data_IF_200381683141
#
_entry.id   IF_200381683141
#
_cell.length_a   1.000
_cell.length_b   1.000
_cell.length_c   1.000
_cell.angle_alpha   90.00
_cell.angle_beta   90.00
_cell.angle_gamma   90.00
#
_symmetry.space_group_name_H-M   'P 1'
#
loop_
_entity.id
_entity.type
_entity.pdbx_description
1 polymer ?
#
# COMPACT_ATOMS: atom_id res chain seq x y z
N UNK A 1 -21.55 34.63 53.34
CA UNK A 1 -22.58 33.42 52.90
C UNK A 1 -22.55 33.96 51.58
N UNK A 2 -22.17 33.35 50.56
CA UNK A 2 -22.13 32.88 49.38
C UNK A 2 -23.27 32.79 48.88
N UNK A 3 -24.25 33.74 48.13
CA UNK A 3 -25.08 33.08 47.58
C UNK A 3 -25.02 32.21 46.31
N UNK A 4 -25.37 30.54 46.63
CA UNK A 4 -25.57 29.80 45.57
C UNK A 4 -26.86 30.33 44.97
N UNK A 5 -26.13 31.17 44.01
CA UNK A 5 -27.37 31.34 42.70
C UNK A 5 -27.58 30.44 41.89
N UNK A 6 -28.65 29.71 42.07
CA UNK A 6 -29.48 28.79 41.38
C UNK A 6 -29.08 28.68 39.70
N UNK A 7 -28.14 28.21 39.13
CA UNK A 7 -27.33 27.66 38.01
C UNK A 7 -28.87 26.87 37.44
N UNK A 8 -29.73 27.39 36.53
CA UNK A 8 -30.53 26.96 36.02
C UNK A 8 -30.33 25.51 35.16
N UNK A 9 -30.17 24.52 35.27
CA UNK A 9 -30.32 23.27 34.22
C UNK A 9 -31.10 23.36 32.65
N UNK A 10 -30.51 23.21 31.82
CA UNK A 10 -31.37 23.14 30.92
C UNK A 10 -30.90 22.33 30.06
N UNK A 11 -31.79 21.34 29.47
CA UNK A 11 -31.62 20.32 28.07
C UNK A 11 -31.25 21.48 27.23
N UNK A 12 -30.49 20.95 26.33
CA UNK A 12 -29.98 21.37 25.69
C UNK A 12 -28.79 20.73 24.34
N UNK A 13 -28.72 21.35 23.26
CA UNK A 13 -27.79 20.41 22.44
C UNK A 13 -26.27 21.28 22.54
N UNK A 14 -25.26 20.67 21.60
CA UNK A 14 -24.41 21.38 21.25
C UNK A 14 -24.32 22.36 21.07
N UNK A 15 -24.77 22.57 19.00
CA UNK A 15 -24.77 24.20 19.23
C UNK A 15 -25.19 25.29 19.90
N UNK A 16 -26.01 25.09 20.78
CA UNK A 16 -26.48 26.27 21.56
C UNK A 16 -25.55 26.30 22.82
N UNK A 17 -24.97 24.93 23.17
CA UNK A 17 -23.72 25.55 24.06
C UNK A 17 -22.44 26.66 23.47
N UNK A 18 -22.13 25.58 22.27
CA UNK A 18 -21.01 26.56 21.14
C UNK A 18 -21.50 27.53 20.74
N UNK A 19 -22.32 28.24 20.50
CA UNK A 19 -23.16 29.27 20.15
C UNK A 19 -23.03 30.61 21.68
N UNK A 20 -23.10 29.68 22.58
CA UNK A 20 -23.32 30.66 23.85
C UNK A 20 -21.71 31.05 24.34
N UNK A 21 -21.15 29.85 24.29
CA UNK A 21 -19.38 29.78 25.08
C UNK A 21 -18.46 30.65 23.97
N UNK A 22 -19.18 30.92 22.40
CA UNK A 22 -18.55 31.70 21.44
C UNK A 22 -18.42 33.06 22.27
N UNK A 23 -19.50 33.58 22.95
CA UNK A 23 -19.74 35.13 23.42
C UNK A 23 -18.98 35.28 24.37
N UNK A 24 -18.51 34.10 25.22
CA UNK A 24 -18.05 33.92 26.57
C UNK A 24 -16.25 33.78 26.20
N UNK A 25 -15.67 33.26 25.34
CA UNK A 25 -14.58 32.96 25.42
C UNK A 25 -13.76 34.04 24.95
N UNK A 26 -13.07 34.90 25.61
CA UNK A 26 -12.28 35.43 25.07
C UNK A 26 -10.41 34.62 25.02
N UNK A 27 -10.31 34.32 23.75
CA UNK A 27 -9.50 33.99 23.04
C UNK A 27 -8.04 32.97 23.88
N UNK A 28 -7.79 31.98 23.26
CA UNK A 28 -6.42 30.99 24.27
C UNK A 28 -5.85 30.76 22.86
N UNK A 29 -4.95 30.61 22.59
CA UNK A 29 -3.92 29.69 22.07
C UNK A 29 -4.04 27.95 22.43
N UNK A 30 -4.50 27.36 21.91
CA UNK A 30 -4.40 25.74 21.98
C UNK A 30 -3.10 25.42 21.25
N UNK A 31 -2.48 24.53 21.63
CA UNK A 31 -1.62 24.18 20.87
C UNK A 31 -1.59 22.37 21.13
N UNK A 32 -2.33 22.13 19.93
CA UNK A 32 -2.90 20.67 19.24
C UNK A 32 -2.12 19.54 20.06
N UNK A 33 -0.65 19.86 20.16
CA UNK A 33 0.35 18.94 19.89
C UNK A 33 0.22 18.27 21.56
N UNK A 34 0.12 19.16 22.62
CA UNK A 34 0.37 19.04 23.54
C UNK A 34 -0.79 18.44 24.65
N UNK A 35 -2.00 17.56 23.94
CA UNK A 35 -3.13 16.94 24.42
C UNK A 35 -3.45 15.39 24.03
N UNK A 36 -2.22 15.14 23.48
CA UNK A 36 -2.16 13.41 22.92
C UNK A 36 -1.33 12.59 23.50
N UNK A 37 -0.33 13.72 25.23
CA UNK A 37 -0.05 12.47 26.09
C UNK A 37 -0.95 12.15 27.26
N UNK A 38 -1.81 12.32 27.64
CA UNK A 38 -2.73 12.06 28.54
C UNK A 38 -3.62 11.00 28.35
N UNK A 39 -3.45 9.75 28.90
CA UNK A 39 -4.83 9.13 29.55
C UNK A 39 -5.08 7.93 28.79
N UNK A 40 -3.75 7.71 27.39
CA UNK A 40 -4.25 5.92 26.70
C UNK A 40 -3.43 4.93 26.94
N UNK A 41 -2.66 4.75 28.01
CA UNK A 41 -1.45 3.98 28.35
C UNK A 41 -2.26 2.72 28.25
N UNK A 42 -2.94 3.02 29.30
CA UNK A 42 -3.85 1.78 30.22
C UNK A 42 -4.99 1.14 29.70
N UNK A 43 -5.26 0.74 28.53
CA UNK A 43 -6.23 -0.15 28.03
C UNK A 43 -5.63 -0.28 26.15
N UNK A 44 -5.17 0.31 25.72
CA UNK A 44 -4.89 -0.17 24.43
C UNK A 44 -3.99 -1.55 24.46
N UNK A 45 -4.67 -2.14 23.55
CA UNK A 45 -4.43 -3.42 23.28
C UNK A 45 -3.24 -3.18 22.27
N UNK A 46 -2.37 -4.07 22.51
CA UNK A 46 -1.26 -4.05 21.65
C UNK A 46 -0.88 -5.18 20.93
N UNK A 47 -1.55 -6.27 21.30
CA UNK A 47 -1.76 -7.71 21.11
C UNK A 47 -1.52 -8.21 19.90
N UNK A 48 -0.93 -8.86 19.66
CA UNK A 48 -0.42 -9.73 17.97
C UNK A 48 -2.06 -10.49 17.65
N UNK A 49 -3.44 -10.51 18.36
CA UNK A 49 -4.53 -10.79 17.87
C UNK A 49 -4.88 -10.03 16.96
N UNK A 50 -4.94 -8.69 16.87
CA UNK A 50 -5.13 -7.63 16.51
C UNK A 50 -4.56 -7.54 14.73
N UNK A 51 -3.26 -7.71 15.03
CA UNK A 51 -2.43 -8.25 13.52
C UNK A 51 -3.12 -8.19 12.04
N UNK A 52 -3.66 -9.37 11.95
CA UNK A 52 -5.01 -10.06 10.41
C UNK A 52 -5.70 -8.72 9.93
N UNK A 53 -6.61 -8.25 11.22
CA UNK A 53 -7.57 -7.43 11.12
C UNK A 53 -6.59 -6.08 10.22
N UNK A 54 -6.06 -5.77 11.07
CA UNK A 54 -5.34 -4.31 11.20
C UNK A 54 -4.05 -4.23 9.39
N UNK A 55 -3.60 -6.13 9.06
CA UNK A 55 -2.95 -6.30 7.96
C UNK A 55 -3.97 -5.64 7.04
N UNK A 56 -5.28 -5.90 6.56
CA UNK A 56 -6.39 -6.19 5.98
C UNK A 56 -6.84 -5.06 5.65
N UNK A 57 -7.27 -4.38 6.62
CA UNK A 57 -7.31 -3.08 6.86
C UNK A 57 -6.54 -1.76 6.05
N UNK A 58 -4.95 -1.97 6.24
CA UNK A 58 -3.75 -1.28 5.70
C UNK A 58 -3.79 -1.59 4.27
N UNK A 59 -4.12 -2.94 3.89
CA UNK A 59 -3.61 -3.56 2.53
C UNK A 59 -5.06 -2.71 1.76
N UNK A 60 -6.31 -3.22 2.53
CA UNK A 60 -7.77 -2.29 1.67
C UNK A 60 -7.55 -0.62 1.87
N UNK A 61 -6.80 0.07 2.72
CA UNK A 61 -6.96 1.05 2.30
C UNK A 61 -5.75 1.94 1.81
N UNK A 62 -4.38 1.14 1.43
CA UNK A 62 -3.55 1.45 0.35
C UNK A 62 -4.15 1.54 -0.62
N UNK A 63 -4.62 0.21 -0.95
CA UNK A 63 -4.98 -0.12 -2.67
C UNK A 63 -6.17 0.88 -2.96
N UNK A 64 -7.29 1.18 -1.76
CA UNK A 64 -8.03 1.99 -2.30
C UNK A 64 -7.69 2.98 -3.01
N UNK A 65 -6.65 3.70 -2.22
CA UNK A 65 -5.89 5.43 -3.08
C UNK A 65 -6.05 4.57 -4.17
N UNK A 66 -5.24 3.36 -4.62
CA UNK A 66 -4.58 3.28 -6.07
C UNK A 66 -6.25 2.92 -6.80
N UNK A 67 -7.19 2.63 -6.60
CA UNK A 67 -8.56 2.01 -7.16
C UNK A 67 -8.88 3.77 -7.58
N UNK A 68 -9.25 4.44 -6.75
CA UNK A 68 -9.94 5.48 -7.12
C UNK A 68 -9.04 6.20 -8.36
N UNK A 69 -7.75 6.93 -8.27
CA UNK A 69 -6.69 6.75 -8.89
C UNK A 69 -6.89 5.98 -10.36
N UNK A 70 -6.84 4.84 -10.18
CA UNK A 70 -7.26 3.95 -11.79
C UNK A 70 -7.93 3.91 -11.99
N UNK A 71 -9.70 3.82 -11.46
CA UNK A 71 -10.50 4.56 -12.03
C UNK A 71 -10.93 5.82 -12.50
N UNK A 72 -10.96 6.54 -11.55
CA UNK A 72 -10.92 8.33 -12.07
C UNK A 72 -9.89 8.07 -13.90
N UNK A 73 -9.15 7.83 -13.95
CA UNK A 73 -8.41 7.75 -15.37
C UNK A 73 -9.21 6.85 -16.02
N UNK A 74 -9.74 5.35 -15.96
CA UNK A 74 -10.67 4.84 -16.78
C UNK A 74 -11.65 5.57 -17.31
N UNK A 75 -12.59 6.45 -16.48
CA UNK A 75 -13.44 6.88 -16.18
C UNK A 75 -13.36 8.29 -17.83
N UNK A 76 -12.19 8.79 -17.19
CA UNK A 76 -11.55 10.01 -18.13
C UNK A 76 -11.23 9.29 -19.77
N UNK A 77 -10.95 8.53 -19.40
CA UNK A 77 -10.82 7.68 -21.05
C UNK A 77 -11.41 6.76 -21.51
N UNK A 78 -12.74 6.93 -21.00
CA UNK A 78 -14.36 5.71 -21.59
C UNK A 78 -14.15 4.95 -21.37
N UNK A 79 -13.46 3.91 -20.44
CA UNK A 79 -12.92 2.18 -20.33
C UNK A 79 -13.55 1.97 -19.43
N UNK A 80 -14.44 2.58 -18.79
CA UNK A 80 -15.41 2.72 -17.32
C UNK A 80 -15.75 3.23 -16.58
N UNK A 81 -17.16 3.27 -16.23
CA UNK A 81 -17.87 4.60 -15.49
C UNK A 81 -16.87 4.07 -14.15
N UNK A 82 -16.70 5.36 -12.88
CA UNK A 82 -16.21 5.12 -11.56
C UNK A 82 -16.76 4.54 -10.65
N UNK A 83 -16.19 3.65 -10.00
CA UNK A 83 -17.39 2.33 -9.48
C UNK A 83 -17.63 3.32 -7.81
N UNK A 84 -18.51 4.28 -7.85
CA UNK A 84 -19.02 5.20 -6.66
C UNK A 84 -18.92 4.73 -5.40
N UNK A 85 -20.56 3.17 -5.76
CA UNK A 85 -21.29 2.71 -4.83
C UNK A 85 -20.32 1.96 -4.27
N UNK A 86 -19.41 0.98 -4.98
CA UNK A 86 -18.76 -0.16 -4.25
C UNK A 86 -17.57 0.55 -3.40
N UNK A 87 -16.95 1.99 -3.87
CA UNK A 87 -15.51 2.75 -3.36
C UNK A 87 -16.64 3.22 -2.07
N UNK A 88 -17.73 3.58 -2.04
CA UNK A 88 -18.38 4.16 -0.80
C UNK A 88 -18.83 2.98 0.15
N UNK A 89 -18.98 1.95 -0.33
CA UNK A 89 -19.24 1.00 0.81
C UNK A 89 -18.18 0.12 1.48
N UNK A 90 -16.93 0.13 0.14
CA UNK A 90 -15.78 -0.18 0.77
C UNK A 90 -14.90 0.59 2.26
N UNK A 91 -14.90 2.25 1.58
CA UNK A 91 -14.57 2.57 2.72
C UNK A 91 -15.06 2.82 4.08
N UNK A 92 -16.73 2.58 3.44
CA UNK A 92 -17.75 2.28 4.78
C UNK A 92 -16.80 1.35 5.67
N UNK A 93 -16.44 0.07 5.30
CA UNK A 93 -16.28 -1.00 5.95
C UNK A 93 -14.52 -1.19 6.35
N UNK A 94 -13.65 0.07 5.85
CA UNK A 94 -12.72 0.00 6.35
C UNK A 94 -12.81 1.26 7.38
N UNK A 95 -13.67 2.33 7.53
CA UNK A 95 -13.60 3.05 8.64
C UNK A 95 -14.07 2.21 9.92
N UNK A 96 -15.09 1.80 9.69
CA UNK A 96 -16.17 0.69 10.71
C UNK A 96 -14.95 -0.46 11.24
N UNK A 97 -14.09 -0.63 10.59
CA UNK A 97 -12.67 -1.69 11.26
C UNK A 97 -11.65 -0.83 12.04
N UNK A 98 -11.65 0.75 11.41
CA UNK A 98 -11.17 1.53 12.17
C UNK A 98 -11.67 2.49 14.19
N UNK A 99 -13.01 1.76 13.78
CA UNK A 99 -13.53 2.45 15.01
C UNK A 99 -12.13 2.13 16.35
N UNK A 100 -12.15 3.16 17.23
CA UNK A 100 -11.50 3.59 18.21
C UNK A 100 -12.00 2.22 19.33
N UNK A 101 -13.00 1.65 19.37
CA UNK A 101 -13.97 0.45 20.11
C UNK A 101 -12.56 -0.68 20.24
N UNK A 102 -12.13 -0.68 18.53
CA UNK A 102 -11.70 -2.00 18.12
C UNK A 102 -9.85 -1.82 18.64
N UNK A 103 -9.75 -0.89 19.28
CA UNK A 103 -7.89 -0.95 19.63
C UNK A 103 -8.01 -1.07 21.54
N UNK A 104 -9.62 -0.91 21.85
CA UNK A 104 -10.22 -1.38 23.37
C UNK A 104 -10.33 -2.75 23.61
N UNK A 105 -10.63 -3.00 24.77
CA UNK A 105 -10.99 -4.41 25.43
C UNK A 105 -11.97 -5.36 24.62
N UNK A 106 -13.03 -4.24 24.26
CA UNK A 106 -14.13 -4.68 23.87
C UNK A 106 -13.97 -5.08 22.33
N UNK A 107 -12.99 -4.36 21.74
CA UNK A 107 -12.76 -5.43 20.16
C UNK A 107 -12.91 -7.04 20.30
N UNK A 108 -11.97 -7.09 21.23
CA UNK A 108 -11.72 -9.12 21.19
C UNK A 108 -12.87 -9.63 21.28
N UNK A 109 -14.02 -8.92 21.51
CA UNK A 109 -15.41 -10.18 21.34
C UNK A 109 -15.66 -9.92 19.75
N UNK A 110 -15.39 -8.97 19.27
CA UNK A 110 -16.03 -9.37 17.59
C UNK A 110 -14.81 -9.35 16.25
N UNK A 111 -13.17 -9.96 16.48
CA UNK A 111 -11.95 -9.63 15.74
C UNK A 111 -12.66 -10.42 14.56
N UNK A 112 -13.10 -11.48 13.95
CA UNK A 112 -13.11 -12.47 13.99
C UNK A 112 -14.16 -11.82 12.64
N UNK A 113 -15.10 -11.36 13.07
CA UNK A 113 -16.48 -10.51 12.32
C UNK A 113 -15.86 -9.36 11.69
N UNK A 114 -14.97 -8.59 12.53
CA UNK A 114 -14.04 -7.71 11.98
C UNK A 114 -13.21 -7.62 10.79
N UNK A 115 -12.43 -8.86 10.80
CA UNK A 115 -11.51 -9.21 9.83
C UNK A 115 -11.94 -10.36 8.73
N UNK A 116 -13.32 -10.48 9.10
CA UNK A 116 -13.80 -11.35 7.86
C UNK A 116 -14.20 -9.46 6.71
N UNK A 117 -15.01 -8.79 7.29
CA UNK A 117 -15.27 -7.73 6.77
C UNK A 117 -14.13 -6.84 6.43
N UNK A 118 -13.09 -6.69 6.36
CA UNK A 118 -11.70 -6.08 5.99
C UNK A 118 -11.11 -6.87 5.33
N UNK A 119 -11.38 -7.95 5.24
CA UNK A 119 -10.37 -9.15 4.30
C UNK A 119 -11.30 -9.31 3.05
N UNK A 120 -13.03 -9.13 2.98
CA UNK A 120 -14.03 -8.75 1.93
C UNK A 120 -13.74 -7.68 1.50
N UNK A 121 -13.44 -6.45 1.78
CA UNK A 121 -13.40 -5.59 1.53
C UNK A 121 -11.99 -5.13 0.46
N UNK A 122 -10.85 -5.65 1.36
CA UNK A 122 -9.41 -6.20 0.61
C UNK A 122 -9.91 -6.69 -0.60
N UNK A 123 -10.61 -7.65 -0.51
CA UNK A 123 -10.72 -8.91 -2.10
C UNK A 123 -11.58 -8.15 -3.12
N UNK A 124 -12.33 -7.33 -2.86
CA UNK A 124 -13.05 -6.67 -3.82
C UNK A 124 -12.45 -5.24 -4.33
N UNK A 125 -11.61 -4.59 -3.62
CA UNK A 125 -11.05 -3.26 -4.07
C UNK A 125 -10.15 -4.19 -4.75
N UNK A 126 -9.13 -4.94 -4.54
CA UNK A 126 -8.04 -5.57 -5.55
C UNK A 126 -8.52 -6.43 -6.58
N UNK A 127 -10.10 -7.11 -6.49
CA UNK A 127 -10.75 -7.07 -7.97
C UNK A 127 -10.86 -6.19 -8.59
N UNK A 128 -11.26 -5.40 -8.17
CA UNK A 128 -12.06 -3.80 -9.14
C UNK A 128 -10.54 -3.22 -9.53
N UNK A 129 -9.84 -3.60 -8.79
CA UNK A 129 -8.43 -2.63 -9.21
C UNK A 129 -8.01 -3.29 -10.06
N UNK A 130 -7.80 -4.51 -10.35
CA UNK A 130 -7.29 -5.39 -11.10
C UNK A 130 -8.25 -5.21 -12.50
N UNK A 131 -9.29 -5.76 -12.31
CA UNK A 131 -10.01 -5.10 -13.28
C UNK A 131 -10.20 -3.77 -14.46
N UNK A 132 -9.86 -2.29 -13.56
CA UNK A 132 -9.67 -1.25 -14.05
C UNK A 132 -8.12 -1.37 -14.51
N UNK A 133 -6.84 -2.14 -14.28
CA UNK A 133 -5.19 -1.89 -14.91
C UNK A 133 -5.80 -3.03 -16.31
N UNK A 134 -6.77 -4.10 -15.91
CA UNK A 134 -7.05 -4.88 -17.49
C UNK A 134 -7.27 -3.90 -18.36
N UNK A 135 -8.17 -2.71 -18.05
CA UNK A 135 -8.70 -2.20 -19.34
C UNK A 135 -7.48 -1.65 -19.64
N UNK A 136 -7.12 -0.41 -18.87
CA UNK A 136 -5.94 0.29 -19.21
C UNK A 136 -4.82 -0.67 -19.88
N UNK A 137 -4.36 -1.70 -19.56
CA UNK A 137 -3.34 -2.63 -20.39
C UNK A 137 -3.70 -3.29 -21.61
N UNK A 138 -5.30 -2.98 -21.88
CA UNK A 138 -5.84 -3.19 -23.16
C UNK A 138 -5.51 -2.46 -24.44
N UNK A 139 -5.13 -0.58 -24.06
CA UNK A 139 -5.21 0.47 -25.02
C UNK A 139 -4.13 0.67 -24.66
N UNK A 140 -3.23 0.30 -24.36
CA UNK A 140 -1.05 0.74 -24.34
C UNK A 140 -1.12 -0.22 -25.69
N UNK A 141 0.07 0.96 -26.59
CA UNK A 141 0.88 0.16 -27.92
C UNK A 141 2.01 -0.45 -27.03
N UNK A 142 1.73 -1.95 -27.16
CA UNK A 142 2.94 -3.09 -27.28
C UNK A 142 4.53 -2.84 -28.33
N UNK A 143 5.10 -1.81 -28.23
CA UNK A 143 6.13 -1.77 -29.36
C UNK A 143 7.41 -2.69 -29.60
N UNK A 144 7.23 -3.62 -28.78
CA UNK A 144 8.46 -5.06 -28.91
C UNK A 144 7.81 -6.25 -28.83
N UNK A 145 8.54 -7.20 -29.38
CA UNK A 145 8.50 -8.62 -28.66
C UNK A 145 8.87 -9.07 -27.48
N UNK A 146 8.09 -10.17 -27.30
CA UNK A 146 8.29 -10.45 -26.07
C UNK A 146 7.16 -10.45 -25.04
N UNK A 147 7.11 -11.07 -24.15
CA UNK A 147 5.90 -10.59 -22.60
C UNK A 147 6.12 -9.67 -21.95
N UNK A 148 5.24 -8.86 -22.68
CA UNK A 148 4.94 -7.25 -22.18
C UNK A 148 4.68 -7.35 -20.41
N UNK A 149 5.00 -6.51 -19.94
CA UNK A 149 4.84 -6.10 -18.30
C UNK A 149 4.84 -5.08 -18.38
N UNK A 150 3.58 -4.31 -18.16
CA UNK A 150 3.06 -2.76 -18.07
C UNK A 150 3.18 -2.50 -16.16
N UNK A 151 3.59 -1.85 -15.67
CA UNK A 151 4.25 -1.37 -14.25
C UNK A 151 3.55 0.01 -14.16
N UNK A 152 2.23 0.26 -13.76
CA UNK A 152 1.81 1.43 -13.12
C UNK A 152 2.13 1.55 -11.91
N UNK A 153 2.55 3.41 -11.52
CA UNK A 153 3.11 4.57 -10.68
C UNK A 153 2.19 5.07 -10.62
N UNK A 154 1.19 4.97 -9.14
CA UNK A 154 0.38 5.24 -8.66
C UNK A 154 0.57 6.52 -7.76
N UNK A 155 2.04 6.75 -7.49
CA UNK A 155 2.56 7.86 -6.81
C UNK A 155 2.55 9.05 -7.67
N UNK A 156 2.85 10.12 -7.06
CA UNK A 156 3.06 11.72 -7.53
C UNK A 156 4.49 11.90 -7.78
N UNK A 157 5.39 10.78 -7.82
CA UNK A 157 6.89 11.10 -8.01
C UNK A 157 7.31 9.54 -8.68
N UNK A 158 8.32 10.06 -9.38
CA UNK A 158 9.26 8.88 -9.46
C UNK A 158 9.57 7.97 -9.24
N UNK A 159 9.70 6.60 -9.30
CA UNK A 159 10.09 5.51 -8.86
C UNK A 159 10.84 4.66 -9.08
N UNK A 160 11.65 4.02 -8.90
CA UNK A 160 12.36 2.98 -9.21
C UNK A 160 12.66 1.83 -8.48
N UNK A 161 11.96 0.29 -8.20
CA UNK A 161 11.95 -0.63 -8.02
C UNK A 161 11.67 -1.97 -7.87
N UNK A 162 12.43 -3.04 -7.25
CA UNK A 162 12.26 -3.95 -7.57
C UNK A 162 10.59 -4.67 -7.51
N UNK A 163 10.43 -5.23 -8.43
CA UNK A 163 8.84 -5.89 -8.24
C UNK A 163 8.91 -7.39 -8.56
N UNK A 164 7.88 -8.01 -8.27
CA UNK A 164 7.71 -9.67 -7.91
C UNK A 164 6.76 -9.69 -9.58
N UNK A 165 6.94 -10.80 -10.35
CA UNK A 165 6.33 -11.01 -11.02
C UNK A 165 6.17 -12.45 -11.18
N UNK A 166 4.92 -13.62 -11.55
CA UNK A 166 4.98 -14.96 -11.15
C UNK A 166 3.91 -14.93 -13.05
N UNK A 167 4.70 -15.82 -13.80
CA UNK A 167 4.99 -15.86 -15.38
C UNK A 167 4.65 -17.23 -15.37
N UNK A 168 3.56 -17.82 -16.18
CA UNK A 168 3.99 -19.43 -16.82
C UNK A 168 4.34 -19.06 -18.46
N UNK A 169 5.81 -19.74 -18.70
CA UNK A 169 7.16 -19.44 -20.15
C UNK A 169 6.81 -20.81 -20.16
N UNK A 170 7.34 -20.69 -21.36
CA UNK A 170 8.26 -21.92 -22.24
C UNK A 170 9.35 -22.10 -21.17
N UNK A 171 10.60 -23.34 -20.79
CA UNK A 171 11.23 -23.16 -19.70
C UNK A 171 12.88 -22.78 -20.58
N UNK A 172 13.12 -21.69 -20.25
CA UNK A 172 14.56 -21.38 -20.84
C UNK A 172 15.17 -20.34 -19.60
N UNK A 173 16.18 -19.78 -20.23
CA UNK A 173 16.80 -18.61 -19.63
C UNK A 173 15.52 -17.48 -20.36
N UNK A 174 15.60 -15.99 -19.44
CA UNK A 174 15.11 -15.19 -19.38
C UNK A 174 15.63 -13.54 -19.29
N UNK A 175 15.69 -12.74 -20.10
CA UNK A 175 15.95 -11.39 -19.71
C UNK A 175 14.78 -10.31 -19.64
N UNK A 176 15.02 -9.18 -19.28
CA UNK A 176 14.17 -7.76 -19.30
C UNK A 176 14.85 -6.61 -19.67
N UNK A 177 13.99 -6.45 -20.94
CA UNK A 177 14.13 -5.47 -21.61
C UNK A 177 12.88 -4.20 -21.31
N UNK A 178 13.56 -2.94 -21.32
CA UNK A 178 12.47 -1.78 -21.40
C UNK A 178 12.11 -1.14 -22.93
N UNK A 179 11.04 -0.18 -22.80
CA UNK A 179 10.97 -0.13 -23.75
C UNK A 179 11.62 0.49 -24.92
N UNK A 180 12.96 1.23 -24.26
CA UNK A 180 13.79 1.57 -25.27
C UNK A 180 14.49 0.52 -25.82
N UNK A 181 14.39 -0.89 -25.34
CA UNK A 181 15.39 -2.14 -25.79
C UNK A 181 16.77 -2.26 -25.05
N UNK A 182 16.74 -1.21 -23.38
CA UNK A 182 17.59 -1.15 -23.01
C UNK A 182 17.73 -2.60 -21.71
N UNK A 183 18.70 -3.20 -21.53
CA UNK A 183 18.77 -4.42 -20.40
C UNK A 183 18.41 -3.69 -19.20
N UNK A 184 17.30 -4.64 -18.39
CA UNK A 184 17.47 -4.20 -16.76
C UNK A 184 17.18 -5.38 -16.17
N UNK A 185 17.83 -5.07 -14.99
CA UNK A 185 18.02 -6.28 -14.15
C UNK A 185 16.71 -7.00 -14.17
N UNK A 186 17.45 -8.15 -14.08
CA UNK A 186 15.86 -9.29 -14.20
C UNK A 186 16.77 -10.78 -13.23
N UNK A 187 15.79 -11.07 -12.12
CA UNK A 187 16.56 -12.17 -11.37
C UNK A 187 15.33 -13.63 -11.50
N UNK A 188 15.87 -14.56 -11.77
CA UNK A 188 14.49 -15.66 -11.31
C UNK A 188 14.66 -15.87 -9.92
N UNK A 189 14.18 -15.77 -8.87
CA UNK A 189 13.65 -16.31 -7.32
C UNK A 189 13.71 -17.43 -7.53
N UNK A 190 12.72 -18.36 -8.06
CA UNK A 190 12.63 -19.27 -8.05
C UNK A 190 11.88 -20.25 -9.88
N UNK A 191 12.40 -21.40 -9.93
CA UNK A 191 10.93 -21.92 -10.77
C UNK A 191 10.38 -23.16 -10.76
N UNK A 192 9.36 -23.44 -11.14
CA UNK A 192 8.97 -24.76 -11.00
C UNK A 192 8.33 -25.24 -12.21
N UNK A 193 8.90 -26.77 -12.25
CA UNK A 193 8.43 -27.14 -13.48
C UNK A 193 7.16 -27.35 -13.62
N UNK A 194 6.22 -27.98 -14.35
CA UNK A 194 4.85 -28.11 -13.84
C UNK A 194 4.01 -29.10 -15.63
N UNK A 195 5.03 -29.58 -16.47
CA UNK A 195 4.74 -30.73 -17.55
C UNK A 195 6.28 -30.05 -18.66
N UNK A 196 5.13 -30.65 -19.95
CA UNK A 196 6.59 -30.44 -21.19
C UNK A 196 6.46 -28.94 -21.11
N UNK A 197 8.01 -28.62 -21.38
CA UNK A 197 7.99 -27.19 -22.09
C UNK A 197 7.31 -26.08 -21.11
N UNK A 198 7.27 -26.56 -19.99
CA UNK A 198 5.99 -25.10 -19.18
C UNK A 198 6.87 -25.22 -17.74
N UNK A 199 7.11 -23.89 -17.28
CA UNK A 199 7.80 -23.48 -16.26
C UNK A 199 7.19 -21.98 -15.81
N UNK A 200 6.64 -22.31 -14.40
CA UNK A 200 5.91 -21.35 -13.66
C UNK A 200 7.59 -20.40 -13.02
N UNK A 201 7.72 -19.28 -13.40
CA UNK A 201 8.70 -18.55 -13.12
C UNK A 201 8.56 -17.55 -11.84
N UNK A 202 9.17 -17.24 -11.00
CA UNK A 202 8.75 -15.91 -9.86
C UNK A 202 9.61 -15.32 -10.22
N UNK A 203 9.66 -14.17 -11.12
CA UNK A 203 10.97 -13.03 -11.24
C UNK A 203 10.97 -11.87 -10.28
N UNK A 204 12.09 -11.04 -10.04
CA UNK A 204 12.20 -10.10 -9.49
C UNK A 204 12.80 -9.23 -10.76
N UNK A 205 12.12 -8.52 -11.31
CA UNK A 205 12.05 -7.35 -12.01
C UNK A 205 12.59 -5.87 -11.34
N UNK A 206 13.72 -5.15 -11.81
CA UNK A 206 13.94 -3.57 -11.38
C UNK A 206 13.02 -2.94 -12.32
N UNK A 207 12.11 -2.55 -12.00
CA UNK A 207 11.22 -1.55 -12.57
C UNK A 207 11.86 -0.13 -12.94
N UNK A 208 12.50 0.24 -13.36
CA UNK A 208 13.46 1.55 -13.48
C UNK A 208 12.75 2.92 -13.93
N UNK A 209 12.62 3.84 -13.50
CA UNK A 209 12.37 5.08 -13.89
C UNK A 209 10.92 5.52 -14.11
N UNK A 210 9.68 4.85 -13.18
CA UNK A 210 8.42 4.91 -13.91
C UNK A 210 7.83 6.05 -13.07
N UNK A 211 7.01 6.48 -13.94
CA UNK A 211 7.05 8.20 -14.22
C UNK A 211 5.84 8.33 -13.23
N UNK A 212 5.87 9.66 -12.12
CA UNK A 212 4.61 9.83 -11.49
C UNK A 212 3.21 9.96 -11.98
N UNK A 213 2.24 8.71 -11.60
CA UNK A 213 1.31 8.64 -11.91
C UNK A 213 0.98 8.23 -13.38
N UNK A 214 2.08 7.29 -13.96
CA UNK A 214 1.68 7.03 -15.30
C UNK A 214 2.32 5.33 -15.45
N UNK A 215 2.72 4.90 -16.09
CA UNK A 215 3.43 3.40 -16.61
C UNK A 215 4.43 3.28 -17.42
N UNK A 216 5.22 2.20 -17.07
CA UNK A 216 6.00 1.76 -18.07
C UNK A 216 5.94 0.41 -18.66
N UNK A 217 6.49 0.01 -19.66
CA UNK A 217 6.63 -1.15 -20.56
C UNK A 217 7.69 -1.80 -20.49
N UNK A 218 7.83 -2.81 -19.93
CA UNK A 218 9.24 -3.77 -19.57
C UNK A 218 8.57 -5.32 -20.50
N UNK A 219 9.79 -5.91 -21.32
CA UNK A 219 9.52 -7.26 -22.08
C UNK A 219 10.68 -8.14 -21.52
N UNK A 220 9.87 -9.09 -21.27
CA UNK A 220 10.74 -10.56 -20.80
C UNK A 220 10.76 -11.32 -22.08
N UNK A 221 11.53 -11.52 -22.38
CA UNK A 221 12.42 -12.20 -23.98
C UNK A 221 13.33 -13.40 -23.15
N UNK A 222 13.41 -14.25 -23.93
CA UNK A 222 14.21 -15.56 -24.05
C UNK A 222 15.94 -14.80 -24.14
N UNK A 223 16.85 -15.64 -23.15
CA UNK A 223 18.12 -14.98 -23.33
C UNK A 223 19.00 -15.24 -21.71
N UNK A 224 20.45 -14.81 -21.48
CA UNK A 224 20.92 -14.93 -20.57
C UNK A 224 21.11 -13.22 -19.91
N UNK A 225 20.23 -13.28 -18.56
CA UNK A 225 20.44 -11.79 -17.90
C UNK A 225 21.46 -11.54 -17.88
N UNK A 226 22.29 -10.73 -18.17
CA UNK A 226 23.47 -9.88 -17.62
C UNK A 226 23.50 -8.65 -16.75
N UNK A 227 22.11 -8.14 -16.38
CA UNK A 227 22.18 -7.10 -16.06
C UNK A 227 22.73 -6.64 -14.65
N UNK A 228 24.02 -5.55 -14.82
CA UNK A 228 24.65 -4.92 -13.90
C UNK A 228 24.02 -4.41 -12.91
N UNK A 229 24.10 -4.11 -11.32
CA UNK A 229 23.60 -3.44 -10.24
C UNK A 229 25.09 -3.17 -9.71
N UNK A 230 25.20 -1.96 -8.74
CA UNK A 230 25.82 -2.06 -7.32
C UNK A 230 25.91 -2.53 -6.52
N UNK A 231 24.86 -3.50 -6.60
CA UNK A 231 24.72 -4.15 -5.46
C UNK A 231 25.73 -5.31 -5.23
N UNK A 232 26.11 -5.46 -3.95
CA UNK A 232 27.13 -6.48 -3.88
C UNK A 232 27.22 -6.80 -2.74
N UNK A 233 27.07 -8.56 -2.64
CA UNK A 233 27.11 -9.21 -1.10
C UNK A 233 27.83 -10.36 -1.00
N UNK A 234 28.37 -11.00 0.07
CA UNK A 234 29.29 -11.74 0.40
C UNK A 234 29.74 -11.58 1.78
N UNK A 235 29.71 -12.39 2.14
CA UNK A 235 30.81 -12.59 4.05
C UNK A 235 30.13 -11.69 4.83
N UNK A 236 28.85 -11.97 4.68
CA UNK A 236 27.85 -11.15 5.83
C UNK A 236 27.76 -9.99 5.37
N UNK A 237 28.40 -9.39 4.75
CA UNK A 237 28.12 -7.53 4.01
C UNK A 237 26.71 -7.67 2.82
N UNK A 238 26.31 -6.59 2.93
CA UNK A 238 25.33 -6.68 1.90
C UNK A 238 25.68 -4.95 1.37
N UNK A 239 26.00 -4.37 0.22
CA UNK A 239 26.59 -3.36 -0.02
C UNK A 239 26.15 -2.38 -1.46
N UNK A 240 25.73 -1.67 -1.45
CA UNK A 240 25.13 -0.81 -2.90
C UNK A 240 25.75 0.95 -2.67
N UNK A 241 25.67 1.81 -3.69
CA UNK A 241 26.54 3.15 -3.63
C UNK A 241 25.84 4.29 -2.56
N UNK A 242 24.57 3.40 -1.56
CA UNK A 242 24.27 4.41 -0.63
C UNK A 242 24.33 3.87 0.60
N UNK A 243 24.83 1.99 0.92
CA UNK A 243 24.59 1.65 2.64
C UNK A 243 25.52 0.68 1.94
N UNK A 244 26.25 0.52 3.30
CA UNK A 244 27.25 -0.80 3.50
C UNK A 244 26.29 -1.28 5.07
N UNK A 245 25.88 -2.35 5.07
CA UNK A 245 25.10 -3.30 5.74
C UNK A 245 26.41 -4.61 6.32
N UNK A 246 26.36 -4.83 7.54
CA UNK A 246 26.89 -5.91 7.89
C UNK A 246 26.03 -6.74 8.74
N UNK A 247 26.16 -7.59 8.69
CA UNK A 247 25.46 -9.07 9.12
C UNK A 247 26.18 -10.15 10.18
N UNK A 248 26.38 -10.37 11.52
CA UNK A 248 26.87 -11.33 11.50
C UNK A 248 25.95 -12.42 12.19
N UNK A 249 26.05 -13.53 13.16
CA UNK A 249 25.35 -14.76 13.54
C UNK A 249 24.53 -14.46 14.50
N UNK A 250 24.41 -13.31 15.07
CA UNK A 250 23.58 -12.73 16.18
C UNK A 250 22.88 -11.32 15.42
N UNK A 251 23.00 -11.10 14.43
CA UNK A 251 21.67 -10.04 13.55
C UNK A 251 22.18 -9.01 12.81
N UNK A 252 22.12 -7.97 12.71
CA UNK A 252 22.76 -6.45 11.90
C UNK A 252 23.79 -6.25 13.57
N UNK A 253 24.76 -6.04 12.69
CA UNK A 253 26.21 -5.81 12.89
C UNK A 253 26.43 -3.88 12.72
N UNK A 254 26.09 -3.47 11.82
CA UNK A 254 25.68 -2.04 10.99
C UNK A 254 25.37 -2.06 10.19
N UNK A 255 24.83 -0.57 10.07
CA UNK A 255 24.31 -0.20 9.03
C UNK A 255 25.06 1.23 8.57
N UNK A 256 26.15 1.52 7.95
CA UNK A 256 26.15 2.83 7.38
C UNK A 256 26.13 3.25 5.99
N UNK A 257 25.43 4.61 6.47
CA UNK A 257 25.17 5.44 5.23
C UNK A 257 26.25 6.43 4.94
N UNK A 258 26.70 6.26 3.29
CA UNK A 258 27.73 6.43 2.45
C UNK A 258 27.68 7.95 2.16
N UNK A 259 26.14 8.32 2.62
CA UNK A 259 26.09 9.99 2.52
C UNK A 259 25.62 11.18 3.21
#
# INVERSE_FOLDING_TARGET
>A
EEQNQDKPMRMSNLNDFISKIKLHVASGIINPDKWTRWGIGWGIRSDDDTYPLYRHLNQARRRMFDLEKISSLCEILGLSNYPKSEINEDWGKILFGRDHSNLAYIGAINDESYSDIARQAEARIRGLLADRLTKLANIVNYSRAGIPVLIFNTLNWKRTEPVELQLLLPTSTYKAIDASGSEVPLQIISSKDIGPGKTIYRFLLMAINVPPMGYNVFYIVPGVSYGSTDLSSGAGTIENKYYRIVVNNSGFQSIYDKE
#
